data_IF_497227217746
#
_entry.id   IF_497227217746
#
_cell.length_a   1.000
_cell.length_b   1.000
_cell.length_c   1.000
_cell.angle_alpha   90.00
_cell.angle_beta   90.00
_cell.angle_gamma   90.00
#
_symmetry.space_group_name_H-M   'P 1'
#
loop_
_entity.id
_entity.type
_entity.pdbx_description
1 polymer ?
#
# COMPACT_ATOMS: atom_id res chain seq x y z
N UNK A 1 -7.37 6.65 10.36
CA UNK A 1 -6.88 7.37 10.85
C UNK A 1 -4.85 6.73 10.63
N UNK A 2 -3.98 7.66 10.92
CA UNK A 2 -2.77 7.28 10.56
C UNK A 2 -2.53 5.45 11.08
N UNK A 3 -2.66 5.44 12.50
CA UNK A 3 -2.46 4.28 12.88
C UNK A 3 -2.78 3.37 12.37
N UNK A 4 -4.42 3.15 11.82
CA UNK A 4 -4.95 2.18 10.24
C UNK A 4 -3.93 1.93 9.59
N UNK A 5 -3.72 2.91 8.60
CA UNK A 5 -2.73 3.03 7.36
C UNK A 5 -1.41 2.51 7.71
N UNK A 6 -0.77 3.01 8.56
CA UNK A 6 0.63 2.02 8.99
C UNK A 6 0.98 0.61 9.09
N UNK A 7 -0.55 -0.27 10.17
CA UNK A 7 -0.99 -1.47 9.97
C UNK A 7 -0.94 -2.02 8.72
N UNK A 8 -2.10 -1.46 7.44
CA UNK A 8 -2.25 -2.04 6.74
C UNK A 8 -0.89 -1.99 5.52
N UNK A 9 -0.03 -0.80 5.70
CA UNK A 9 1.59 -0.79 5.51
C UNK A 9 2.28 -2.31 5.96
N UNK A 10 2.67 -2.13 6.86
CA UNK A 10 2.76 -3.60 7.59
C UNK A 10 2.11 -4.73 7.00
N UNK A 11 1.08 -5.21 6.94
CA UNK A 11 0.31 -5.91 5.84
C UNK A 11 1.25 -6.03 4.38
N UNK A 12 0.86 -4.88 3.86
CA UNK A 12 1.53 -5.33 2.44
C UNK A 12 3.02 -5.38 2.54
N UNK A 13 3.62 -5.28 3.32
CA UNK A 13 4.89 -5.65 3.79
C UNK A 13 4.93 -6.99 3.69
N UNK A 14 4.42 -7.64 4.22
CA UNK A 14 4.19 -9.41 4.50
C UNK A 14 3.30 -10.24 3.42
N UNK A 15 2.60 -9.38 2.78
CA UNK A 15 2.19 -10.05 1.53
C UNK A 15 3.02 -9.84 0.86
N UNK A 16 3.83 -8.82 0.21
CA UNK A 16 5.14 -8.64 -0.57
C UNK A 16 6.56 -9.72 -0.45
N UNK A 17 6.57 -9.61 0.83
CA UNK A 17 7.95 -10.55 1.42
C UNK A 17 7.75 -12.05 1.41
N UNK A 18 6.41 -12.43 1.19
CA UNK A 18 5.91 -13.76 1.22
C UNK A 18 5.68 -13.96 -0.31
N UNK A 19 5.48 -13.08 -1.29
CA UNK A 19 4.90 -13.53 -2.53
C UNK A 19 4.04 -13.88 -2.77
N UNK A 20 3.01 -13.28 -2.53
CA UNK A 20 1.93 -13.64 -2.74
C UNK A 20 1.26 -12.79 -3.54
N UNK A 21 0.54 -13.04 -4.79
CA UNK A 21 -0.34 -12.53 -5.42
C UNK A 21 -1.43 -11.92 -5.19
N UNK A 22 -1.76 -10.98 -5.62
CA UNK A 22 -3.05 -10.25 -5.25
C UNK A 22 -4.03 -9.91 -6.38
N UNK A 23 -5.35 -10.20 -6.57
CA UNK A 23 -6.17 -9.41 -7.28
C UNK A 23 -6.50 -7.93 -7.00
N UNK A 24 -6.53 -6.64 -7.90
CA UNK A 24 -7.11 -5.62 -7.10
C UNK A 24 -8.32 -5.29 -8.24
N UNK A 25 -9.58 -4.96 -7.49
CA UNK A 25 -10.53 -4.46 -8.55
C UNK A 25 -10.95 -3.23 -8.24
N UNK A 26 -11.53 -2.52 -8.89
CA UNK A 26 -12.71 -1.12 -8.34
C UNK A 26 -11.63 -0.04 -8.28
N UNK A 27 -11.27 0.63 -6.91
CA UNK A 27 -10.25 2.06 -7.37
C UNK A 27 -8.89 1.56 -7.84
N UNK A 28 -8.55 2.30 -8.22
CA UNK A 28 -6.84 2.35 -8.38
C UNK A 28 -5.84 2.63 -7.15
N UNK A 29 -5.21 1.36 -7.10
CA UNK A 29 -3.89 1.08 -6.16
C UNK A 29 -3.69 2.11 -5.85
N UNK A 30 -2.79 3.54 -6.68
CA UNK A 30 -2.65 4.57 -6.37
C UNK A 30 -3.17 5.20 -5.39
N UNK A 31 -4.48 5.35 -5.32
CA UNK A 31 -5.60 6.11 -4.44
C UNK A 31 -6.10 4.97 -3.15
N UNK A 32 -5.25 4.01 -2.85
CA UNK A 32 -5.10 3.66 -1.17
C UNK A 32 -5.19 4.30 -0.58
N UNK A 33 -4.04 5.43 -0.46
CA UNK A 33 -3.94 6.49 0.92
C UNK A 33 -4.57 7.73 0.20
N UNK A 34 -5.02 8.37 0.79
CA UNK A 34 -5.61 9.83 0.45
C UNK A 34 -4.46 10.67 0.01
N UNK A 35 -4.74 11.83 -0.67
CA UNK A 35 -3.75 12.62 -0.62
C UNK A 35 -3.63 13.63 0.66
N UNK A 36 -4.09 14.14 1.19
CA UNK A 36 -3.47 14.28 2.89
C UNK A 36 -2.60 13.61 3.35
N UNK A 37 -2.60 12.24 3.58
CA UNK A 37 -2.05 11.10 4.22
C UNK A 37 -0.75 11.10 3.92
N UNK A 38 -0.79 11.51 2.05
CA UNK A 38 0.61 11.66 1.16
C UNK A 38 1.36 13.29 1.40
N UNK A 39 0.77 13.91 1.40
CA UNK A 39 1.44 15.25 2.21
C UNK A 39 1.96 15.24 3.66
N UNK A 40 1.73 13.87 4.03
CA UNK A 40 2.07 13.84 5.88
C UNK A 40 3.26 13.53 5.85
N UNK A 41 4.06 13.20 6.96
CA UNK A 41 5.32 12.87 7.39
C UNK A 41 5.39 11.31 7.24
N UNK A 42 4.39 10.90 6.83
CA UNK A 42 4.91 9.23 6.37
C UNK A 42 4.32 8.56 5.39
N UNK A 43 4.91 9.88 3.76
CA UNK A 43 4.46 9.59 3.07
C UNK A 43 5.16 8.78 1.61
N UNK A 44 6.25 8.32 2.53
CA UNK A 44 7.24 7.24 1.89
C UNK A 44 7.02 5.85 1.91
N UNK A 45 6.18 5.97 3.04
CA UNK A 45 5.66 4.15 3.72
C UNK A 45 4.14 4.19 2.84
N UNK A 46 3.79 5.51 2.53
CA UNK A 46 2.33 5.15 2.14
C UNK A 46 3.09 4.88 0.25
N UNK A 47 4.02 5.72 0.15
CA UNK A 47 3.99 5.64 -1.83
C UNK A 47 5.16 3.81 -1.58
N UNK A 48 5.58 3.35 -0.64
CA UNK A 48 6.47 2.11 -0.54
C UNK A 48 5.34 1.15 -0.39
N UNK A 49 4.46 1.04 0.07
CA UNK A 49 2.74 0.14 0.09
C UNK A 49 2.33 0.20 -1.36
N UNK A 50 2.01 0.87 -2.13
CA UNK A 50 1.67 1.14 -3.53
C UNK A 50 2.38 0.46 -3.98
N UNK A 51 3.51 1.15 -4.17
CA UNK A 51 4.48 0.29 -5.05
C UNK A 51 4.29 -1.66 -5.06
N UNK A 52 4.44 -1.70 -3.78
CA UNK A 52 4.07 -3.31 -3.34
C UNK A 52 3.29 -3.69 -3.64
N UNK A 53 2.16 -3.54 -3.28
CA UNK A 53 0.69 -3.41 -4.06
C UNK A 53 0.24 -3.47 -5.53
N UNK A 54 1.29 -3.18 -6.08
CA UNK A 54 1.62 -3.21 -7.65
C UNK A 54 2.36 -4.18 -8.16
N UNK A 55 3.46 -4.45 -7.52
CA UNK A 55 4.04 -5.50 -8.04
C UNK A 55 3.34 -6.97 -7.48
N UNK A 56 2.54 -7.13 -6.33
CA UNK A 56 2.29 -8.20 -6.43
C UNK A 56 0.89 -8.43 -7.04
N UNK A 57 0.79 -7.51 -7.75
CA UNK A 57 -0.32 -7.66 -9.02
C UNK A 57 -0.06 -7.99 -10.35
N UNK A 58 1.14 -7.99 -10.42
CA UNK A 58 1.53 -8.72 -11.64
C UNK A 58 2.77 -10.09 -11.92
N UNK A 59 2.58 -10.77 -10.37
CA UNK A 59 3.05 -11.92 -10.35
C UNK A 59 2.06 -12.98 -10.13
#
# INVERSE_FOLDING_TARGET
DQSAALRFVAFVDRVYDAQLPIRATGTGLDQVFPDEMLAGGYRKKYLRAISRLNASTAA
#
